data_IF_955640255984
#
_entry.id   IF_955640255984
#
_cell.length_a   1.000
_cell.length_b   1.000
_cell.length_c   1.000
_cell.angle_alpha   90.00
_cell.angle_beta   90.00
_cell.angle_gamma   90.00
#
_symmetry.space_group_name_H-M   'P 1'
#
loop_
_entity.id
_entity.type
_entity.pdbx_description
1 polymer ?
#
# COMPACT_ATOMS: atom_id res chain seq x y z
N UNK A 1 -18.85 53.63 -16.70
CA UNK A 1 -18.99 53.23 -15.58
C UNK A 1 -18.81 51.66 -15.56
N UNK A 2 -17.54 50.67 -15.49
CA UNK A 2 -18.01 49.48 -15.36
C UNK A 2 -17.97 48.83 -14.40
N UNK A 3 -18.65 48.25 -13.66
CA UNK A 3 -18.53 47.16 -12.71
C UNK A 3 -18.22 46.00 -13.14
N UNK A 4 -17.11 45.65 -12.53
CA UNK A 4 -16.79 44.05 -12.26
C UNK A 4 -17.38 43.04 -11.67
N UNK A 5 -18.04 42.11 -12.40
CA UNK A 5 -18.62 41.12 -11.71
C UNK A 5 -17.67 40.02 -10.72
N UNK A 6 -17.98 39.16 -10.06
CA UNK A 6 -17.19 38.51 -9.43
C UNK A 6 -15.82 36.98 -9.48
N UNK A 7 -14.93 37.83 -9.44
CA UNK A 7 -13.76 36.75 -9.25
C UNK A 7 -14.50 35.44 -9.24
N UNK A 8 -14.70 34.29 -9.30
CA UNK A 8 -14.94 32.82 -9.28
C UNK A 8 -13.68 32.57 -8.56
N UNK A 9 -13.52 32.61 -7.11
CA UNK A 9 -12.72 32.23 -6.61
C UNK A 9 -12.45 30.84 -6.81
N UNK A 10 -11.16 30.17 -7.05
CA UNK A 10 -10.64 28.76 -7.71
C UNK A 10 -11.41 27.85 -6.58
N UNK A 11 -11.87 26.56 -7.07
CA UNK A 11 -11.72 24.88 -6.60
C UNK A 11 -10.38 25.00 -6.22
N UNK A 12 -10.58 25.36 -4.80
CA UNK A 12 -9.76 24.81 -3.95
C UNK A 12 -9.53 23.52 -3.91
N UNK A 13 -8.47 22.62 -5.06
CA UNK A 13 -7.89 21.43 -5.36
C UNK A 13 -7.57 21.05 -4.06
N UNK A 14 -9.07 20.69 -3.28
CA UNK A 14 -8.91 20.19 -1.49
C UNK A 14 -8.35 18.93 -1.20
N UNK A 15 -7.50 18.90 -1.13
CA UNK A 15 -6.77 18.09 0.30
C UNK A 15 -6.23 16.55 -0.69
N UNK A 16 -5.52 16.16 -1.08
CA UNK A 16 -4.68 14.93 -2.01
C UNK A 16 -4.82 13.64 -0.52
N UNK A 17 -6.10 13.40 -0.60
CA UNK A 17 -6.98 12.35 0.53
C UNK A 17 -6.27 10.89 0.17
N UNK A 18 -5.49 10.57 0.47
CA UNK A 18 -4.95 9.24 0.22
C UNK A 18 -6.45 8.39 0.09
N UNK A 19 -6.64 7.73 -1.49
CA UNK A 19 -7.50 6.33 -1.76
C UNK A 19 -7.19 5.20 -1.02
N UNK A 20 -8.13 5.19 -0.11
CA UNK A 20 -7.57 3.76 0.75
C UNK A 20 -8.09 2.45 -0.17
N UNK A 21 -9.04 2.37 -1.18
CA UNK A 21 -8.80 1.85 -2.62
C UNK A 21 -7.32 1.55 -2.60
N UNK A 22 -7.48 2.62 -3.75
CA UNK A 22 -5.89 2.15 -3.92
C UNK A 22 -4.80 1.60 -3.23
N UNK A 23 -4.78 1.98 -2.09
CA UNK A 23 -3.22 1.63 -1.09
C UNK A 23 -3.87 0.23 -0.54
N UNK A 24 -5.06 -0.21 -0.95
CA UNK A 24 -5.52 -1.77 -0.25
C UNK A 24 -5.10 -2.72 -1.64
N UNK A 25 -5.34 -2.01 -2.78
CA UNK A 25 -4.77 -2.78 -3.80
C UNK A 25 -3.21 -2.76 -4.43
N UNK A 26 -2.71 -2.05 -3.64
CA UNK A 26 -1.08 -2.09 -3.74
C UNK A 26 -1.11 -2.84 -2.59
N UNK A 27 -1.51 -2.80 -1.66
CA UNK A 27 -1.19 -4.24 -0.64
C UNK A 27 -1.53 -5.46 -1.02
N UNK A 28 -2.65 -6.12 -1.95
CA UNK A 28 -2.93 -7.02 -2.47
C UNK A 28 -1.96 -7.49 -3.42
N UNK A 29 -1.12 -6.75 -4.36
CA UNK A 29 -0.56 -6.89 -4.99
C UNK A 29 1.16 -7.25 -4.64
N UNK A 30 1.22 -6.47 -3.58
CA UNK A 30 2.66 -6.49 -2.44
C UNK A 30 2.49 -7.77 -1.99
N UNK A 31 1.53 -8.40 -1.37
CA UNK A 31 1.33 -9.39 -0.77
C UNK A 31 1.31 -10.60 -1.37
N UNK A 32 0.68 -10.32 -2.86
CA UNK A 32 1.22 -11.49 -3.95
C UNK A 32 2.44 -11.61 -4.71
N UNK A 33 3.12 -10.77 -4.53
CA UNK A 33 4.70 -10.50 -4.84
C UNK A 33 5.20 -11.03 -4.15
N UNK A 34 4.86 -10.96 -2.64
CA UNK A 34 6.15 -10.95 -1.20
C UNK A 34 5.93 -12.95 -1.06
N UNK A 35 4.36 -13.50 -1.39
CA UNK A 35 4.27 -14.70 -1.22
C UNK A 35 5.27 -15.31 -2.61
N UNK A 36 4.84 -15.48 -3.86
CA UNK A 36 5.31 -15.96 -4.77
C UNK A 36 6.85 -15.96 -4.72
N UNK A 37 7.67 -15.07 -4.08
CA UNK A 37 8.96 -15.09 -3.95
C UNK A 37 9.29 -15.60 -2.77
N UNK A 38 8.55 -15.44 -1.75
CA UNK A 38 8.77 -16.91 -0.99
C UNK A 38 8.68 -18.23 -1.28
N UNK A 39 7.77 -18.50 -2.00
CA UNK A 39 7.56 -19.95 -2.57
C UNK A 39 8.42 -20.29 -3.26
N UNK A 40 9.36 -19.37 -3.92
CA UNK A 40 10.00 -19.83 -5.31
C UNK A 40 11.30 -20.17 -4.24
N UNK A 41 11.45 -19.36 -3.01
CA UNK A 41 12.90 -19.46 -2.09
C UNK A 41 12.21 -20.45 -0.87
N UNK A 42 11.61 -21.36 -1.03
CA UNK A 42 10.99 -22.47 0.13
C UNK A 42 11.40 -21.69 1.22
N UNK A 43 10.85 -20.41 1.51
CA UNK A 43 10.77 -19.24 2.73
C UNK A 43 9.31 -19.63 3.38
N UNK A 44 8.69 -20.92 4.17
CA UNK A 44 7.26 -20.73 4.45
C UNK A 44 7.11 -19.50 5.67
N UNK A 45 8.06 -19.12 6.12
CA UNK A 45 7.73 -18.03 7.45
C UNK A 45 7.61 -16.56 6.69
N UNK A 46 8.47 -16.32 5.40
CA UNK A 46 8.42 -15.14 4.56
C UNK A 46 6.65 -15.03 4.29
N UNK A 47 6.41 -16.26 3.81
CA UNK A 47 5.36 -16.64 2.81
C UNK A 47 4.16 -16.40 4.02
N UNK A 48 4.08 -16.79 5.32
CA UNK A 48 3.38 -16.45 6.57
C UNK A 48 3.17 -14.97 6.38
N UNK A 49 4.38 -14.44 7.09
CA UNK A 49 4.26 -12.82 7.12
C UNK A 49 3.47 -11.87 6.35
N UNK A 50 3.68 -12.53 5.07
CA UNK A 50 3.06 -11.63 3.87
C UNK A 50 1.54 -11.68 3.85
N UNK A 51 0.68 -13.38 4.53
CA UNK A 51 -0.42 -13.30 4.96
C UNK A 51 -0.52 -12.60 6.08
N UNK A 52 -0.10 -12.46 7.27
CA UNK A 52 -0.36 -11.73 8.08
C UNK A 52 -0.17 -10.14 8.12
N UNK A 53 0.31 -9.22 7.26
CA UNK A 53 0.39 -8.53 6.57
C UNK A 53 -0.41 -7.39 5.91
N UNK A 54 -1.27 -9.03 4.79
CA UNK A 54 -2.14 -8.53 3.76
C UNK A 54 -3.63 -9.01 4.79
N UNK A 55 -3.63 -9.19 6.22
CA UNK A 55 -4.27 -9.13 6.99
C UNK A 55 -4.58 -8.01 7.89
N UNK A 56 -3.59 -7.53 8.38
CA UNK A 56 -3.61 -6.44 9.12
C UNK A 56 -4.13 -5.19 8.41
N UNK A 57 -3.40 -5.36 7.12
CA UNK A 57 -4.21 -4.54 5.88
C UNK A 57 -5.52 -4.95 5.34
N UNK A 58 -6.01 -5.59 5.93
CA UNK A 58 -7.69 -5.80 5.41
C UNK A 58 -8.70 -5.03 6.81
N UNK A 59 -7.59 -5.33 8.14
CA UNK A 59 -8.71 -4.89 9.19
C UNK A 59 -8.18 -3.00 9.16
N UNK A 60 -6.94 -2.47 8.74
CA UNK A 60 -7.04 -1.24 8.72
C UNK A 60 -7.77 -0.07 8.03
N UNK A 61 -7.93 -1.24 6.81
CA UNK A 61 -8.81 -0.59 5.69
C UNK A 61 -10.41 -0.57 5.96
N UNK A 62 -10.63 -1.56 6.86
CA UNK A 62 -12.18 -1.65 7.57
C UNK A 62 -12.24 -0.34 8.43
N UNK A 63 -11.22 -0.18 9.40
CA UNK A 63 -11.28 0.48 10.31
C UNK A 63 -11.04 1.77 9.79
N UNK A 64 -10.65 2.15 7.96
CA UNK A 64 -10.36 3.74 8.14
C UNK A 64 -9.01 3.89 8.01
N UNK A 65 -8.07 3.21 9.15
CA UNK A 65 -6.76 3.36 9.47
C UNK A 65 -5.99 3.52 8.32
N UNK A 66 -5.68 4.78 7.81
CA UNK A 66 -4.63 5.09 6.44
C UNK A 66 -3.01 4.63 7.05
N UNK A 67 -2.43 5.43 8.56
CA UNK A 67 -1.35 4.70 8.79
C UNK A 67 -0.80 3.21 8.69
N UNK A 68 -2.14 2.53 9.51
CA UNK A 68 -1.78 0.97 9.36
C UNK A 68 -1.79 0.39 7.82
N UNK A 69 -2.36 1.12 7.32
CA UNK A 69 -2.55 0.69 6.44
C UNK A 69 -1.59 0.60 4.68
N UNK A 70 -0.86 1.80 5.32
CA UNK A 70 0.47 2.14 4.79
C UNK A 70 1.80 1.04 5.32
N UNK A 71 1.97 1.68 6.78
CA UNK A 71 2.78 0.91 6.93
C UNK A 71 2.59 -0.64 7.05
N UNK A 72 1.55 -1.51 6.75
CA UNK A 72 1.14 -2.97 5.95
C UNK A 72 1.97 -3.11 4.54
N UNK A 73 1.49 -1.80 3.82
CA UNK A 73 2.08 -1.68 2.78
C UNK A 73 3.88 -2.01 2.60
N UNK A 74 4.28 -0.93 3.55
CA UNK A 74 5.73 -0.99 3.08
C UNK A 74 6.70 -1.98 4.14
N UNK A 75 5.95 -2.53 4.87
CA UNK A 75 6.51 -4.26 4.98
C UNK A 75 6.50 -5.18 4.22
N UNK A 76 5.36 -4.96 3.44
CA UNK A 76 5.00 -6.26 2.36
C UNK A 76 6.24 -5.82 1.11
N UNK A 77 6.56 -4.34 1.03
CA UNK A 77 7.57 -3.87 -0.05
C UNK A 77 9.06 -4.12 0.53
N UNK A 78 9.13 -4.17 1.86
CA UNK A 78 10.23 -4.19 2.07
C UNK A 78 10.73 -5.99 2.64
N UNK A 79 9.73 -6.85 2.53
CA UNK A 79 9.88 -8.35 2.38
C UNK A 79 9.82 -8.89 1.11
N UNK A 80 9.14 -8.27 0.18
CA UNK A 80 9.93 -8.72 -1.33
C UNK A 80 10.73 -8.21 -1.60
N UNK A 81 11.48 -7.18 -1.26
CA UNK A 81 13.09 -6.44 -1.40
C UNK A 81 13.82 -7.62 -0.52
N UNK A 82 13.83 -7.90 0.15
CA UNK A 82 14.32 -8.61 1.01
C UNK A 82 14.63 -10.35 0.10
N UNK A 83 13.64 -10.86 -0.18
CA UNK A 83 13.27 -11.62 -0.50
C UNK A 83 14.17 -11.98 -2.15
N UNK A 84 13.83 -11.01 -3.24
CA UNK A 84 14.22 -10.85 -4.06
C UNK A 84 16.25 -10.87 -3.92
N UNK A 85 16.60 -9.94 -2.89
CA UNK A 85 17.82 -9.61 -2.62
C UNK A 85 18.77 -10.67 -2.30
N UNK A 86 17.81 -12.05 -1.53
CA UNK A 86 17.96 -13.55 -1.39
C UNK A 86 18.33 -14.18 -2.43
N UNK A 87 17.52 -14.24 -3.18
CA UNK A 87 16.88 -15.08 -4.22
C UNK A 87 18.61 -14.89 -5.53
N UNK A 88 19.18 -13.15 -5.44
CA UNK A 88 19.85 -12.90 -6.26
C UNK A 88 21.78 -13.03 -5.65
N UNK A 89 21.57 -14.09 -4.45
CA UNK A 89 22.85 -14.50 -3.99
C UNK A 89 22.99 -15.96 -3.91
N UNK A 90 21.79 -16.60 -4.19
CA UNK A 90 21.79 -18.15 -4.53
C UNK A 90 22.32 -18.44 -5.59
#
# INVERSE_FOLDING_TARGET
MRTPAPVRGGHTAGVNRVDLNALMRDVQDAARVARRLARAGGNAVAERSAEQFEQGAADAYRSKNEEHLQNNLTALRALAEALRASDAKA
#
